data_IF_480586870170
#
_entry.id   IF_480586870170
#
_cell.length_a   1.000
_cell.length_b   1.000
_cell.length_c   1.000
_cell.angle_alpha   90.00
_cell.angle_beta   90.00
_cell.angle_gamma   90.00
#
_symmetry.space_group_name_H-M   'P 1'
#
loop_
_entity.id
_entity.type
_entity.pdbx_description
1 polymer ?
#
# COMPACT_ATOMS: atom_id res chain seq x y z
N UNK A 1 4.02 -10.98 -1.50
CA UNK A 1 2.48 -11.34 -2.23
C UNK A 1 1.20 -10.48 -2.03
N UNK A 2 0.32 -10.16 -2.74
CA UNK A 2 -0.83 -8.78 -2.80
C UNK A 2 -1.99 -10.32 -2.51
N UNK A 3 -2.78 -9.76 -1.72
CA UNK A 3 -4.08 -10.78 -1.66
C UNK A 3 -5.41 -9.78 -1.86
N UNK A 4 -5.39 -9.43 -2.73
CA UNK A 4 -6.36 -8.42 -3.22
C UNK A 4 -7.17 -7.29 -1.83
N UNK A 5 -7.82 -7.35 -1.73
CA UNK A 5 -9.25 -6.89 -0.96
C UNK A 5 -9.27 -7.19 0.61
N UNK A 6 -8.28 -8.34 0.67
CA UNK A 6 -7.96 -9.17 2.26
C UNK A 6 -6.73 -8.92 2.75
N UNK A 7 -5.66 -8.27 2.00
CA UNK A 7 -4.41 -7.97 3.17
C UNK A 7 -3.59 -8.06 1.52
N UNK A 8 -1.98 -8.19 2.20
CA UNK A 8 -1.04 -8.88 2.06
C UNK A 8 -0.12 -9.80 2.93
N UNK A 9 0.86 -10.62 2.03
CA UNK A 9 1.74 -11.14 2.60
C UNK A 9 3.29 -11.31 2.53
N UNK A 10 3.89 -11.20 3.43
CA UNK A 10 5.36 -11.38 3.11
C UNK A 10 6.02 -12.74 3.59
N UNK A 11 7.06 -13.74 2.59
CA UNK A 11 7.41 -14.34 3.37
C UNK A 11 8.68 -14.49 2.89
N UNK A 12 9.64 -14.73 4.27
CA UNK A 12 11.28 -14.67 4.01
C UNK A 12 11.87 -15.96 3.57
N UNK A 13 13.45 -16.00 3.27
CA UNK A 13 14.29 -16.95 2.99
C UNK A 13 13.68 -18.11 3.93
N UNK A 14 13.73 -17.83 5.24
CA UNK A 14 13.77 -19.55 5.86
C UNK A 14 11.99 -19.76 6.22
N UNK A 15 11.29 -19.34 5.43
CA UNK A 15 9.74 -19.63 5.35
C UNK A 15 8.90 -18.74 6.26
N UNK A 16 9.71 -17.90 7.39
CA UNK A 16 9.26 -17.48 8.06
C UNK A 16 7.73 -16.20 7.70
N UNK A 17 6.79 -15.94 8.01
CA UNK A 17 5.31 -15.70 7.20
C UNK A 17 4.73 -14.06 7.98
N UNK A 18 4.96 -12.99 7.57
CA UNK A 18 4.30 -11.66 7.81
C UNK A 18 2.68 -11.71 7.09
N UNK A 19 2.00 -11.73 7.69
CA UNK A 19 0.66 -11.25 7.42
C UNK A 19 0.04 -9.85 7.59
N UNK A 20 -0.38 -9.10 6.67
CA UNK A 20 -1.31 -7.76 6.78
C UNK A 20 -2.38 -7.67 6.30
N UNK A 21 -3.60 -8.52 7.55
CA UNK A 21 -4.88 -8.91 6.86
C UNK A 21 -5.75 -6.61 7.45
N UNK A 22 -6.10 -6.52 6.61
CA UNK A 22 -7.29 -4.99 6.61
C UNK A 22 -8.49 -5.57 5.52
N UNK A 23 -9.39 -4.95 6.14
CA UNK A 23 -10.45 -4.63 5.10
C UNK A 23 -9.93 -3.70 4.28
N UNK A 24 -10.47 -3.52 2.84
CA UNK A 24 -10.18 -2.22 1.78
C UNK A 24 -9.93 -0.64 2.50
N UNK A 25 -8.92 -0.30 2.27
CA UNK A 25 -8.97 1.38 2.49
C UNK A 25 -10.22 1.65 1.75
N UNK A 26 -11.00 2.58 2.35
CA UNK A 26 -11.97 3.38 1.51
C UNK A 26 -11.32 4.15 0.52
N UNK A 27 -11.00 3.86 -0.91
CA UNK A 27 -10.69 4.51 -1.41
C UNK A 27 -12.00 4.96 -2.64
N UNK A 28 -11.94 6.28 -3.04
CA UNK A 28 -12.85 6.25 -4.77
C UNK A 28 -12.05 5.19 -5.69
N UNK A 29 -12.57 3.97 -6.06
CA UNK A 29 -11.56 3.56 -7.76
C UNK A 29 -11.61 4.30 -8.94
N UNK A 30 -11.00 5.19 -9.16
CA UNK A 30 -11.22 5.26 -10.62
C UNK A 30 -10.14 4.35 -11.81
N UNK A 31 -8.82 4.07 -11.27
CA UNK A 31 -8.02 2.74 -12.57
C UNK A 31 -7.37 1.80 -11.48
N UNK A 32 -7.00 1.29 -11.88
CA UNK A 32 -6.27 -0.31 -11.29
C UNK A 32 -4.65 -0.52 -12.21
N UNK A 33 -4.49 0.07 -13.22
CA UNK A 33 -3.17 0.33 -13.63
C UNK A 33 -1.96 0.84 -12.79
N UNK A 34 -0.77 0.27 -12.72
CA UNK A 34 0.42 0.48 -11.58
C UNK A 34 -0.62 0.01 -10.51
N UNK A 35 -1.17 -0.57 -9.28
CA UNK A 35 -1.12 -0.51 -8.27
C UNK A 35 -0.16 -1.59 -8.03
N UNK A 36 0.18 -2.26 -8.72
CA UNK A 36 1.29 -3.42 -8.13
C UNK A 36 2.59 -3.17 -8.37
N UNK A 37 2.59 -2.01 -8.76
CA UNK A 37 4.28 -1.00 -8.82
C UNK A 37 3.97 0.10 -7.54
N UNK A 38 3.05 0.65 -7.40
CA UNK A 38 2.62 1.17 -6.13
C UNK A 38 2.70 0.71 -5.43
N UNK A 39 2.30 -0.39 -4.68
CA UNK A 39 2.32 -1.39 -3.80
C UNK A 39 4.28 -1.70 -3.37
N UNK A 40 5.02 -2.30 -4.50
CA UNK A 40 5.99 -2.82 -4.83
C UNK A 40 6.82 -1.59 -4.20
N UNK A 41 6.72 -0.30 -4.47
CA UNK A 41 7.95 0.76 -3.88
C UNK A 41 7.04 1.28 -2.51
N UNK A 42 6.26 1.62 -2.35
CA UNK A 42 5.66 1.22 -0.71
C UNK A 42 5.81 0.56 -0.03
N UNK A 43 6.11 -1.14 -0.23
CA UNK A 43 6.69 -2.38 0.60
C UNK A 43 7.95 -2.38 1.00
N UNK A 44 8.78 -1.48 -0.09
CA UNK A 44 10.65 -1.65 -0.40
C UNK A 44 10.55 -0.11 0.75
N UNK A 45 9.96 1.10 0.34
CA UNK A 45 9.80 2.18 1.81
C UNK A 45 9.74 1.90 2.58
N UNK A 46 8.47 1.25 3.28
CA UNK A 46 8.52 0.78 4.82
C UNK A 46 10.10 -0.57 5.32
N UNK A 47 9.94 -1.29 4.16
CA UNK A 47 10.81 -1.95 4.82
C UNK A 47 12.30 -2.15 4.77
N UNK A 48 12.36 -1.18 3.93
CA UNK A 48 14.03 -0.68 4.13
C UNK A 48 14.50 0.35 5.29
N UNK A 49 13.48 1.08 5.20
CA UNK A 49 13.25 2.09 6.33
C UNK A 49 13.16 1.64 8.32
N UNK A 50 12.32 0.35 8.06
CA UNK A 50 12.03 0.00 9.23
C UNK A 50 11.84 -1.48 9.60
N UNK A 51 10.78 -2.62 8.63
CA UNK A 51 10.78 -3.91 8.90
C UNK A 51 9.45 -4.25 7.93
N UNK A 52 9.32 -5.61 7.65
CA UNK A 52 8.14 -5.85 6.80
C UNK A 52 6.96 -5.81 7.05
N UNK A 53 6.40 -5.90 7.97
CA UNK A 53 4.97 -5.18 8.61
C UNK A 53 4.58 -4.06 7.82
N UNK A 54 5.65 -3.31 8.67
CA UNK A 54 5.70 -1.61 7.83
C UNK A 54 5.86 -1.39 6.38
N UNK A 55 6.62 -2.08 5.72
CA UNK A 55 6.72 -2.60 4.30
C UNK A 55 5.34 -2.55 3.84
N UNK A 56 4.55 -3.71 4.11
CA UNK A 56 3.48 -4.70 3.94
C UNK A 56 2.32 -3.40 4.34
N UNK A 57 2.19 -1.65 5.03
CA UNK A 57 1.46 -1.64 5.83
C UNK A 57 1.47 -0.42 4.41
N UNK A 58 2.85 -0.02 3.95
CA UNK A 58 2.77 1.17 3.13
C UNK A 58 2.83 1.20 1.49
N UNK A 59 3.13 -0.54 1.78
CA UNK A 59 2.75 -1.16 0.36
C UNK A 59 1.15 -0.84 0.45
N UNK A 60 0.45 -1.40 0.64
CA UNK A 60 -1.14 -1.49 0.95
C UNK A 60 -1.76 -0.21 1.21
N UNK A 61 -1.24 1.35 1.45
CA UNK A 61 -1.53 2.37 1.09
C UNK A 61 -1.44 3.01 0.49
N UNK A 62 -0.07 3.03 -0.27
CA UNK A 62 0.29 3.42 -1.98
C UNK A 62 -0.65 2.70 -2.72
N UNK A 63 -0.88 1.41 -2.70
CA UNK A 63 -2.06 0.67 -3.57
C UNK A 63 -3.29 1.07 -3.72
N UNK A 64 -4.09 1.74 -2.06
CA UNK A 64 -5.38 2.19 -2.38
C UNK A 64 -5.18 3.45 -2.64
N UNK A 65 -4.02 4.24 -2.48
CA UNK A 65 -4.01 5.63 -2.94
C UNK A 65 -3.88 5.66 -4.64
N UNK A 66 -3.14 4.45 -5.12
CA UNK A 66 -3.28 4.79 -6.61
C UNK A 66 -4.42 4.41 -7.00
N UNK A 67 -5.04 3.35 -6.53
CA UNK A 67 -6.79 3.15 -7.16
C UNK A 67 -7.58 4.53 -7.44
N UNK A 68 -7.00 5.65 -6.77
CA UNK A 68 -7.68 6.98 -6.73
C UNK A 68 -7.13 7.81 -8.04
N UNK A 69 -5.81 7.84 -8.81
CA UNK A 69 -5.42 8.06 -9.92
C UNK A 69 -5.89 7.77 -10.99
N UNK A 70 -6.04 8.57 -12.12
CA UNK A 70 -6.03 7.93 -13.26
C UNK A 70 -4.58 7.53 -13.99
N UNK A 71 -4.51 7.02 -14.82
CA UNK A 71 -2.89 6.57 -15.41
C UNK A 71 -1.97 5.15 -14.90
N UNK A 72 -1.06 5.31 -15.25
CA UNK A 72 -0.03 4.51 -14.70
C UNK A 72 0.83 5.24 -13.43
N UNK A 73 1.23 6.28 -13.51
CA UNK A 73 2.05 6.99 -13.03
C UNK A 73 1.31 6.92 -11.05
N UNK A 74 2.44 6.64 -10.38
CA UNK A 74 1.68 6.76 -9.04
C UNK A 74 2.42 8.10 -8.54
N UNK A 75 1.06 9.41 -8.68
CA UNK A 75 1.94 10.16 -8.20
C UNK A 75 1.42 10.54 -6.96
N UNK A 76 1.93 10.19 -5.68
CA UNK A 76 1.47 10.29 -4.21
C UNK A 76 2.79 10.50 -3.29
N UNK A 77 2.63 11.49 -2.20
CA UNK A 77 3.13 12.15 -1.72
C UNK A 77 3.77 11.07 -0.28
N UNK A 78 4.83 10.66 0.36
CA UNK A 78 5.20 10.33 1.35
C UNK A 78 4.23 10.64 2.57
N UNK A 79 3.82 11.76 2.78
CA UNK A 79 2.76 12.32 3.85
C UNK A 79 1.31 11.70 3.53
N UNK A 80 0.76 11.89 2.30
CA UNK A 80 -0.50 11.15 1.93
C UNK A 80 -0.80 9.40 2.11
N UNK A 81 0.80 8.94 1.60
CA UNK A 81 0.82 7.56 1.78
C UNK A 81 0.80 6.69 3.74
N UNK A 82 1.19 7.93 4.52
CA UNK A 82 1.83 7.88 5.95
C UNK A 82 0.07 7.65 6.28
N UNK A 83 -0.75 9.42 6.04
CA UNK A 83 -1.82 9.24 6.39
C UNK A 83 -2.77 8.27 6.26
N UNK A 84 -2.92 7.38 5.10
CA UNK A 84 -3.18 6.23 5.07
C UNK A 84 -3.38 5.61 5.94
N UNK A 85 -1.68 4.74 5.70
CA UNK A 85 -1.54 3.90 6.92
C UNK A 85 -1.42 3.95 8.17
N UNK A 86 -1.44 5.27 8.58
CA UNK A 86 -2.09 5.57 9.94
C UNK A 86 -3.75 5.51 10.26
N UNK A 87 -4.56 5.15 9.05
CA UNK A 87 -5.85 4.79 9.47
C UNK A 87 -6.42 6.57 9.22
N UNK A 88 -6.00 7.24 9.05
CA UNK A 88 -6.82 8.55 8.37
C UNK A 88 -7.49 8.21 7.64
N UNK A 89 -8.42 8.78 7.77
CA UNK A 89 -9.95 8.74 6.74
C UNK A 89 -10.05 10.21 5.66
N UNK A 90 -9.25 10.79 6.03
CA UNK A 90 -8.48 12.15 5.50
C UNK A 90 -8.55 12.23 3.85
N UNK A 91 -9.66 12.52 3.54
CA UNK A 91 -9.62 12.45 1.53
C UNK A 91 -8.83 13.02 1.34
N UNK A 92 -7.68 12.44 0.19
CA UNK A 92 -6.52 13.09 -0.73
C UNK A 92 -7.41 14.73 -0.96
N UNK A 93 -6.71 14.99 -0.19
CA UNK A 93 -6.67 16.83 -0.24
C UNK A 93 -5.28 17.22 -1.92
N UNK A 94 -6.09 17.23 -3.02
CA UNK A 94 -5.88 17.46 -3.95
C UNK A 94 -6.46 19.12 -4.57
#
# INVERSE_FOLDING_TARGET
MTCGGKGALFIDQDGGCTELSFDRFPVTVVDRIGTGDAFTAGFFSGWLERDAPTGLLYGAAACALKYSIPGDLALISREEMLAVAAGDKGGIKR
#
